data_IF_735785131746
#
_entry.id   IF_735785131746
#
_cell.length_a   1.000
_cell.length_b   1.000
_cell.length_c   1.000
_cell.angle_alpha   90.00
_cell.angle_beta   90.00
_cell.angle_gamma   90.00
#
_symmetry.space_group_name_H-M   'P 1'
#
loop_
_entity.id
_entity.type
_entity.pdbx_description
1 polymer ?
#
# COMPACT_ATOMS: atom_id res chain seq x y z
N UNK A 1 5.82 4.06 -15.68
CA UNK A 1 5.01 3.44 -14.56
C UNK A 1 3.77 2.92 -15.10
N UNK A 2 3.63 1.43 -14.81
CA UNK A 2 2.59 0.73 -15.32
C UNK A 2 1.27 0.76 -14.56
N UNK A 3 0.29 0.78 -14.38
CA UNK A 3 -0.84 1.16 -13.75
C UNK A 3 -2.11 0.10 -14.19
N UNK A 4 -2.65 -1.14 -13.36
CA UNK A 4 -3.61 -1.41 -13.14
C UNK A 4 -4.68 -1.48 -12.31
N UNK A 5 -5.92 -1.36 -13.12
CA UNK A 5 -7.16 -1.01 -12.18
C UNK A 5 -8.10 -2.55 -12.32
N UNK A 6 -8.79 -2.29 -11.02
CA UNK A 6 -10.05 -3.13 -10.39
C UNK A 6 -8.71 -4.04 -9.79
N UNK A 7 -9.72 -5.44 -9.84
CA UNK A 7 -9.25 -6.12 -8.86
C UNK A 7 -8.94 -7.13 -9.53
N UNK A 8 -8.23 -7.10 -10.87
CA UNK A 8 -7.68 -8.02 -11.50
C UNK A 8 -6.34 -8.90 -11.17
N UNK A 9 -6.38 -10.04 -11.59
CA UNK A 9 -5.35 -10.76 -10.93
C UNK A 9 -3.94 -10.28 -11.75
N UNK A 10 -2.77 -10.45 -11.12
CA UNK A 10 -1.75 -9.66 -11.83
C UNK A 10 -0.38 -11.51 -11.77
N UNK A 11 -0.29 -12.26 -12.38
CA UNK A 11 0.02 -13.80 -12.02
C UNK A 11 2.08 -13.54 -12.17
N UNK A 12 2.22 -12.10 -12.95
CA UNK A 12 3.71 -12.36 -13.27
C UNK A 12 4.40 -11.26 -12.50
N UNK A 13 5.46 -11.90 -12.41
CA UNK A 13 6.70 -11.59 -11.94
C UNK A 13 6.53 -11.13 -9.74
N UNK A 14 7.42 -10.86 -9.95
CA UNK A 14 7.31 -10.60 -7.92
C UNK A 14 7.51 -8.76 -8.14
N UNK A 15 6.49 -8.58 -6.63
CA UNK A 15 7.06 -7.59 -6.26
C UNK A 15 6.96 -7.13 -5.17
N UNK A 16 8.02 -6.10 -4.45
CA UNK A 16 8.09 -5.30 -3.61
C UNK A 16 7.00 -4.15 -3.36
N UNK A 17 6.19 -4.54 -2.47
CA UNK A 17 4.96 -3.58 -2.66
C UNK A 17 4.94 -2.84 -0.74
N UNK A 18 3.97 -1.80 -1.27
CA UNK A 18 3.66 -0.64 0.11
C UNK A 18 1.73 -0.45 -0.61
N UNK A 19 1.15 -0.32 0.55
CA UNK A 19 0.00 -0.32 0.58
C UNK A 19 -0.55 1.62 1.20
N UNK A 20 -1.26 1.86 0.71
CA UNK A 20 -1.93 3.46 1.03
C UNK A 20 -3.00 4.35 0.25
N UNK A 21 -3.33 5.03 0.48
CA UNK A 21 -4.04 6.09 0.09
C UNK A 21 -3.42 6.97 -0.55
N UNK A 22 -2.43 7.62 0.05
CA UNK A 22 -1.47 8.52 -0.60
C UNK A 22 -1.94 10.20 -1.26
N UNK A 23 -3.16 10.03 -0.07
CA UNK A 23 -4.02 11.60 -0.52
C UNK A 23 -2.93 12.42 -0.16
N UNK A 24 -2.98 13.76 -1.01
CA UNK A 24 -2.32 14.71 -0.73
C UNK A 24 0.06 14.64 -1.03
N UNK A 25 -0.07 12.87 -0.81
CA UNK A 25 1.37 12.75 -1.40
C UNK A 25 2.52 13.88 -0.45
N UNK A 26 2.15 13.56 0.63
CA UNK A 26 3.41 14.45 1.39
C UNK A 26 4.83 14.21 1.65
N UNK A 27 5.47 14.90 2.28
CA UNK A 27 7.42 14.26 2.57
C UNK A 27 7.56 12.96 3.17
N UNK A 28 5.94 12.41 3.86
CA UNK A 28 6.27 11.33 4.66
C UNK A 28 5.83 10.34 3.56
N UNK A 29 4.89 9.91 2.56
CA UNK A 29 4.90 9.30 1.36
C UNK A 29 5.80 9.20 0.79
N UNK A 30 6.69 10.68 0.22
CA UNK A 30 8.07 10.14 -0.29
C UNK A 30 8.76 9.63 -0.13
N UNK A 31 9.42 9.81 1.08
CA UNK A 31 10.07 8.72 2.53
C UNK A 31 10.07 7.74 2.20
N UNK A 32 8.69 6.90 2.33
CA UNK A 32 7.89 5.94 2.36
C UNK A 32 8.51 4.82 0.85
N UNK A 33 8.25 5.68 -0.26
CA UNK A 33 8.50 5.40 -1.94
C UNK A 33 9.83 5.25 -1.73
N UNK A 34 10.95 5.94 -1.19
CA UNK A 34 12.16 5.93 -1.26
C UNK A 34 12.93 4.54 -0.76
N UNK A 35 12.21 4.05 0.65
CA UNK A 35 12.30 2.67 1.17
C UNK A 35 12.18 1.81 0.24
N UNK A 36 10.88 2.05 -0.36
CA UNK A 36 10.22 0.63 -1.31
C UNK A 36 11.30 0.69 -2.11
N UNK A 37 11.65 1.34 -3.03
CA UNK A 37 12.71 1.42 -3.97
C UNK A 37 13.79 1.02 -3.59
N UNK A 38 14.27 1.42 -2.43
CA UNK A 38 15.82 0.30 -2.16
C UNK A 38 15.64 -0.90 -2.23
N UNK A 39 14.21 -1.27 -1.05
CA UNK A 39 14.22 -2.81 -1.17
C UNK A 39 13.58 -3.53 -2.12
N UNK A 40 12.90 -2.72 -2.91
CA UNK A 40 12.93 -3.25 -4.16
C UNK A 40 14.20 -3.45 -5.46
N UNK A 41 14.73 -2.35 -5.33
CA UNK A 41 16.27 -2.73 -5.89
C UNK A 41 17.56 -4.12 -4.89
N UNK A 42 17.45 -3.79 -4.00
CA UNK A 42 18.02 -4.77 -3.31
C UNK A 42 17.88 -6.52 -3.43
N UNK A 43 16.62 -6.53 -3.54
CA UNK A 43 16.16 -7.81 -4.14
C UNK A 43 15.47 -8.41 -5.39
N UNK A 44 16.10 -7.16 -6.47
CA UNK A 44 15.80 -7.58 -7.76
C UNK A 44 14.34 -7.52 -8.22
N UNK A 45 13.50 -6.72 -7.54
CA UNK A 45 12.38 -6.81 -7.81
C UNK A 45 11.58 -5.91 -8.19
N UNK A 46 10.51 -5.50 -8.88
CA UNK A 46 9.72 -4.14 -9.36
C UNK A 46 9.54 -3.68 -7.84
N UNK A 47 9.23 -2.84 -7.66
CA UNK A 47 8.40 -2.00 -7.04
C UNK A 47 6.78 -1.66 -7.08
N UNK A 48 5.79 -1.87 -6.67
CA UNK A 48 4.79 -1.51 -6.52
C UNK A 48 3.89 -0.52 -5.50
N UNK A 49 3.08 0.35 -5.70
CA UNK A 49 2.24 0.70 -4.95
C UNK A 49 0.69 0.54 -4.62
N UNK A 50 0.54 0.12 -3.95
CA UNK A 50 -1.29 -0.13 -4.08
C UNK A 50 -1.94 0.53 -3.36
N UNK A 51 -2.95 0.84 -3.89
CA UNK A 51 -3.84 2.46 -3.57
C UNK A 51 -5.42 1.93 -3.98
N UNK A 52 -6.03 2.99 -3.48
CA UNK A 52 -7.76 2.47 -4.04
C UNK A 52 -8.01 3.81 -4.98
N UNK A 53 -9.04 3.28 -5.55
CA UNK A 53 -9.64 4.22 -5.93
C UNK A 53 -10.41 5.08 -4.95
N UNK A 54 -11.22 4.79 -4.19
CA UNK A 54 -12.46 5.22 -3.52
C UNK A 54 -11.22 5.13 -1.84
N UNK A 55 -11.66 6.08 -1.24
CA UNK A 55 -11.20 6.42 0.11
C UNK A 55 -12.33 5.32 1.05
N UNK A 56 -11.40 4.47 1.93
CA UNK A 56 -12.17 3.15 2.36
C UNK A 56 -13.57 3.83 3.18
N UNK A 57 -13.52 4.87 3.97
CA UNK A 57 -14.68 5.65 4.55
C UNK A 57 -15.73 6.18 4.04
N UNK A 58 -15.32 6.09 2.45
CA UNK A 58 -16.45 6.30 1.72
C UNK A 58 -16.86 5.28 1.19
N UNK A 59 -16.70 4.38 0.93
CA UNK A 59 -17.37 2.74 0.77
C UNK A 59 -18.26 2.40 1.96
N UNK A 60 -17.36 2.66 3.12
CA UNK A 60 -18.25 1.79 4.42
C UNK A 60 -19.33 3.15 4.45
N UNK A 61 -19.32 4.33 4.57
CA UNK A 61 -19.99 5.48 5.00
C UNK A 61 -20.90 6.22 4.19
N UNK A 62 -21.27 5.70 2.91
CA UNK A 62 -21.61 6.30 1.82
C UNK A 62 -22.73 7.41 1.75
N UNK A 63 -22.17 8.68 0.93
CA UNK A 63 -22.74 10.19 1.75
C UNK A 63 -22.21 10.62 2.74
N UNK A 64 -21.20 10.27 3.45
CA UNK A 64 -20.87 11.38 4.04
C UNK A 64 -19.79 12.05 3.49
N UNK A 65 -19.68 13.26 4.55
CA UNK A 65 -18.49 14.92 3.97
C UNK A 65 -16.87 14.66 3.49
N UNK A 66 -16.11 13.13 3.54
CA UNK A 66 -15.27 13.24 3.48
C UNK A 66 -14.91 13.35 1.76
N UNK A 67 -14.46 13.76 1.63
CA UNK A 67 -13.41 14.80 0.26
C UNK A 67 -12.15 14.44 0.46
N UNK A 68 -11.56 13.70 -0.97
CA UNK A 68 -9.55 13.68 -0.95
C UNK A 68 -9.52 14.54 -1.32
N UNK A 69 -8.27 15.30 -0.88
CA UNK A 69 -7.37 16.16 -1.35
C UNK A 69 -6.92 16.51 -2.82
N UNK A 70 -6.78 14.86 -3.80
CA UNK A 70 -6.25 14.69 -4.89
C UNK A 70 -7.52 13.74 -5.42
N UNK A 71 -7.13 14.04 -6.82
CA UNK A 71 -8.28 13.13 -7.29
C UNK A 71 -6.84 11.74 -7.67
N UNK A 72 -7.60 10.93 -8.10
CA UNK A 72 -6.87 9.67 -8.36
C UNK A 72 -5.92 9.96 -8.97
N UNK A 73 -6.09 10.83 -10.59
CA UNK A 73 -4.84 11.11 -11.55
C UNK A 73 -4.01 11.58 -10.95
N UNK A 74 -4.20 12.66 -10.23
CA UNK A 74 -2.89 13.40 -9.88
C UNK A 74 -2.33 12.62 -8.74
N UNK A 75 -3.15 11.91 -8.05
CA UNK A 75 -2.39 11.24 -6.79
C UNK A 75 -1.80 10.02 -7.71
N UNK A 76 -1.89 9.53 -8.96
CA UNK A 76 -0.93 8.34 -9.55
C UNK A 76 0.01 9.48 -10.43
N UNK A 77 -0.12 10.20 -10.93
CA UNK A 77 0.82 11.12 -11.70
C UNK A 77 2.27 11.71 -11.07
N UNK A 78 1.66 11.94 -9.79
CA UNK A 78 2.59 12.14 -8.55
C UNK A 78 3.43 10.83 -8.31
N UNK A 79 2.83 10.03 -7.48
CA UNK A 79 3.46 8.91 -7.61
C UNK A 79 3.91 8.02 -8.25
N UNK A 80 4.10 8.41 -9.88
CA UNK A 80 4.96 8.12 -11.11
C UNK A 80 5.93 8.95 -10.99
N UNK A 81 5.94 9.85 -10.42
CA UNK A 81 7.11 10.94 -10.79
C UNK A 81 8.36 10.57 -9.36
N UNK A 82 7.90 9.94 -8.58
CA UNK A 82 8.40 9.45 -7.35
C UNK A 82 9.11 8.24 -7.59
N UNK A 83 8.96 7.88 -9.42
CA UNK A 83 9.89 6.46 -9.40
C UNK A 83 9.25 5.36 -9.15
N UNK A 84 8.17 4.77 -8.57
CA UNK A 84 7.59 3.55 -8.83
C UNK A 84 7.67 2.72 -9.75
N UNK A 85 8.15 1.98 -9.89
CA UNK A 85 7.58 0.96 -11.26
C UNK A 85 6.13 0.83 -12.07
N UNK A 86 5.13 0.64 -10.53
CA UNK A 86 4.36 -0.20 -10.45
C UNK A 86 3.00 0.51 -9.65
N UNK A 87 1.68 0.56 -10.17
CA UNK A 87 0.81 1.37 -9.07
C UNK A 87 -0.51 0.00 -9.79
N UNK A 88 -0.42 -0.42 -8.73
CA UNK A 88 -2.06 -1.26 -8.32
C UNK A 88 -3.64 -0.46 -7.75
N UNK A 89 -4.13 -0.31 -8.64
CA UNK A 89 -5.55 0.82 -8.01
C UNK A 89 -6.56 -0.09 -7.49
N UNK A 90 -6.80 -0.85 -6.20
CA UNK A 90 -8.44 -2.04 -5.85
C UNK A 90 -9.03 -0.76 -6.16
N UNK A 91 -10.05 -1.67 -6.13
CA UNK A 91 -11.55 -1.08 -5.65
C UNK A 91 -11.91 -1.39 -4.20
N UNK A 92 -11.86 -0.93 -3.11
CA UNK A 92 -12.74 -0.89 -2.01
C UNK A 92 -13.89 -1.24 -2.13
N UNK A 93 -14.13 -2.16 -1.90
CA UNK A 93 -16.11 -3.19 -1.56
C UNK A 93 -15.51 -3.45 -0.16
N UNK A 94 -17.17 -4.01 0.17
CA UNK A 94 -17.08 -4.43 1.81
C UNK A 94 -16.98 -5.50 1.70
N UNK A 95 -16.53 -6.44 0.51
CA UNK A 95 -16.03 -7.88 0.92
C UNK A 95 -14.19 -7.69 1.18
N UNK A 96 -13.66 -6.33 0.61
CA UNK A 96 -12.68 -6.56 0.78
C UNK A 96 -12.40 -5.51 2.02
N UNK A 97 -13.24 -5.13 2.64
CA UNK A 97 -12.90 -4.19 3.56
C UNK A 97 -13.69 -5.01 5.47
N UNK A 98 -14.03 -6.42 4.95
CA UNK A 98 -14.45 -7.01 5.98
C UNK A 98 -13.11 -8.43 5.98
N UNK A 99 -12.09 -8.29 5.24
CA UNK A 99 -11.11 -9.17 5.22
C UNK A 99 -9.79 -9.12 6.39
N UNK A 100 -9.61 -10.36 7.03
CA UNK A 100 -8.72 -9.75 8.14
C UNK A 100 -7.04 -9.26 7.42
N UNK A 101 -6.27 -8.89 7.94
CA UNK A 101 -4.95 -8.38 7.43
C UNK A 101 -3.85 -9.73 6.86
N UNK A 102 -4.47 -11.05 7.78
CA UNK A 102 -3.72 -12.44 7.14
C UNK A 102 -4.36 -12.52 5.73
N UNK A 103 -5.69 -12.35 5.51
CA UNK A 103 -6.57 -13.00 4.66
C UNK A 103 -6.37 -11.56 3.16
N UNK A 104 -6.00 -11.25 3.75
CA UNK A 104 -5.29 -9.52 2.47
C UNK A 104 -3.82 -9.68 2.22
N UNK A 105 -3.16 -10.02 3.26
CA UNK A 105 -1.90 -10.80 2.67
C UNK A 105 -1.75 -11.70 1.61
N UNK A 106 -2.23 -12.74 2.11
CA UNK A 106 -2.67 -14.10 1.17
C UNK A 106 -2.94 -13.50 -0.19
N UNK A 107 -3.92 -12.54 -0.37
CA UNK A 107 -4.78 -11.94 -1.54
C UNK A 107 -3.41 -11.47 -2.45
N UNK A 108 -2.86 -10.46 -1.77
CA UNK A 108 -1.81 -9.76 -2.59
C UNK A 108 -0.84 -10.45 -2.97
N UNK A 109 -0.46 -11.92 -2.04
CA UNK A 109 0.69 -12.67 -2.91
C UNK A 109 0.07 -13.72 -3.42
N UNK A 110 -1.20 -13.98 -3.59
CA UNK A 110 -1.79 -15.49 -4.22
C UNK A 110 -2.31 -14.46 -6.08
N UNK A 111 -2.51 -13.31 -6.16
CA UNK A 111 -3.63 -12.62 -6.92
C UNK A 111 -2.49 -11.52 -7.51
N UNK A 112 -1.70 -10.89 -6.95
CA UNK A 112 -0.45 -9.25 -7.31
C UNK A 112 0.97 -10.14 -7.13
N UNK A 113 1.07 -11.25 -7.06
CA UNK A 113 2.75 -11.69 -7.04
C UNK A 113 3.51 -10.63 -6.04
N UNK A 114 2.58 -10.22 -4.54
CA UNK A 114 3.65 -9.67 -3.37
C UNK A 114 4.23 -10.54 -3.13
N UNK A 115 5.73 -10.30 -3.25
CA UNK A 115 6.86 -11.45 -2.16
C UNK A 115 7.60 -10.45 -0.49
N UNK A 116 7.18 -8.87 -0.81
CA UNK A 116 7.92 -8.36 0.05
C UNK A 116 6.70 -7.26 0.39
N UNK A 117 6.01 -6.72 1.67
CA UNK A 117 5.40 -5.76 1.97
C UNK A 117 6.44 -4.85 2.64
N UNK A 118 6.43 -4.09 2.04
CA UNK A 118 7.07 -2.58 2.70
C UNK A 118 5.85 -2.18 3.69
N UNK A 119 5.56 -2.17 4.98
CA UNK A 119 4.53 -0.99 5.48
C UNK A 119 5.57 -0.24 6.26
N UNK A 120 4.58 1.23 5.87
CA UNK A 120 4.31 2.38 6.79
C UNK A 120 4.59 2.33 8.19
N UNK A 121 5.42 3.33 8.61
CA UNK A 121 5.69 3.58 10.35
C UNK A 121 4.77 2.74 11.09
N UNK A 122 3.60 3.38 10.81
CA UNK A 122 2.49 3.14 11.62
C UNK A 122 0.90 2.93 10.73
N UNK A 123 1.52 2.25 10.24
CA UNK A 123 0.56 1.92 8.91
C UNK A 123 -0.22 0.70 9.21
N UNK A 124 -1.73 0.40 9.66
CA UNK A 124 -2.40 -0.98 9.96
C UNK A 124 -3.39 -0.88 8.68
N UNK A 125 -4.14 -2.23 8.32
CA UNK A 125 -4.74 -2.55 7.47
C UNK A 125 -5.47 -3.67 8.07
N UNK A 126 -6.64 -3.84 7.26
CA UNK A 126 -7.46 -5.30 7.65
C UNK A 126 -8.57 -5.00 8.27
N UNK A 127 -9.61 -5.43 8.58
CA UNK A 127 -10.97 -5.11 9.78
C UNK A 127 -10.48 -5.32 11.06
N UNK A 128 -8.77 -5.77 11.60
CA UNK A 128 -8.53 -5.62 13.07
C UNK A 128 -7.61 -4.62 13.22
N UNK A 129 -8.16 -3.69 13.62
CA UNK A 129 -7.52 -2.37 13.93
C UNK A 129 -6.25 -2.34 15.15
N UNK A 130 -6.63 -3.59 16.02
CA UNK A 130 -6.04 -3.82 16.95
C UNK A 130 -4.23 -4.27 17.00
N UNK A 131 -3.92 -4.56 15.61
CA UNK A 131 -3.47 -5.37 15.32
C UNK A 131 -2.08 -4.47 15.27
N UNK A 132 -0.69 -4.85 15.28
CA UNK A 132 0.93 -4.05 15.75
C UNK A 132 1.30 -4.78 14.58
N UNK A 133 2.16 -4.08 14.35
CA UNK A 133 4.02 -4.50 13.36
C UNK A 133 4.10 -5.66 13.51
N UNK A 134 4.11 -6.42 14.55
CA UNK A 134 4.84 -7.71 14.85
C UNK A 134 3.37 -8.65 14.22
N UNK A 135 2.30 -8.11 14.32
CA UNK A 135 1.61 -9.32 14.26
C UNK A 135 1.66 -9.43 12.42
N UNK A 136 1.96 -8.40 11.55
CA UNK A 136 1.93 -8.72 10.37
C UNK A 136 3.00 -9.31 9.96
N UNK A 137 4.40 -9.43 10.93
CA UNK A 137 5.45 -10.04 10.33
C UNK A 137 5.02 -11.47 10.72
N UNK A 138 4.17 -11.72 11.88
CA UNK A 138 3.63 -13.14 12.37
C UNK A 138 3.20 -14.15 11.06
N UNK A 139 2.39 -13.35 10.51
CA UNK A 139 0.96 -13.41 9.41
C UNK A 139 2.05 -13.84 8.40
N UNK A 140 3.09 -12.67 8.16
CA UNK A 140 3.89 -12.66 6.97
C UNK A 140 4.63 -14.27 7.04
N UNK A 141 5.46 -14.47 8.05
CA UNK A 141 6.06 -15.62 8.20
C UNK A 141 5.32 -16.68 8.16
N UNK A 142 4.17 -16.89 8.41
CA UNK A 142 3.57 -18.14 8.35
C UNK A 142 2.99 -18.38 6.61
N UNK A 143 2.82 -17.10 6.21
CA UNK A 143 2.15 -17.04 4.59
C UNK A 143 3.28 -17.31 3.84
N UNK A 144 4.79 -17.06 3.85
CA UNK A 144 6.01 -16.69 3.08
C UNK A 144 5.83 -15.40 2.47
N UNK A 145 5.46 -14.00 3.42
CA UNK A 145 5.41 -12.71 2.85
C UNK A 145 6.48 -12.27 3.56
N UNK A 146 7.50 -11.86 3.01
CA UNK A 146 8.22 -11.01 3.67
C UNK A 146 8.16 -9.66 4.40
N UNK A 147 7.97 -9.61 5.66
CA UNK A 147 7.54 -7.80 5.33
C UNK A 147 8.19 -6.67 6.89
N UNK A 148 8.66 -5.84 5.95
CA UNK A 148 9.17 -4.96 6.47
C UNK A 148 8.67 -3.38 6.80
N UNK A 149 9.59 -3.03 7.72
CA UNK A 149 8.71 -1.74 8.37
C UNK A 149 9.63 -0.62 7.78
N UNK A 150 9.06 0.19 7.11
CA UNK A 150 9.49 1.93 6.66
C UNK A 150 10.37 2.34 7.65
N UNK A 151 11.06 2.95 7.46
CA UNK A 151 11.46 3.88 8.19
C UNK A 151 10.90 4.82 8.69
N UNK A 152 10.63 5.38 10.10
CA UNK A 152 10.21 6.65 10.70
C UNK A 152 10.52 8.04 9.61
N UNK A 153 9.75 8.69 9.21
CA UNK A 153 10.11 9.98 8.45
C UNK A 153 10.23 10.94 10.08
N UNK A 154 11.45 11.56 10.12
CA UNK A 154 12.05 12.32 11.36
C UNK A 154 11.86 13.69 10.37
N UNK A 155 11.89 14.10 9.46
CA UNK A 155 12.22 15.55 8.93
C UNK A 155 12.28 16.73 9.55
N UNK A 156 13.47 17.05 9.27
CA UNK A 156 13.89 18.65 9.88
C UNK A 156 13.16 19.77 10.27
N UNK A 157 11.87 19.35 9.27
CA UNK A 157 10.69 20.73 9.35
C UNK A 157 9.95 20.06 10.28
N UNK A 158 9.58 21.51 11.18
CA UNK A 158 9.24 21.31 12.12
C UNK A 158 7.33 21.35 11.52
N UNK A 159 6.98 20.10 11.91
CA UNK A 159 5.17 20.19 11.48
C UNK A 159 4.78 20.93 12.60
N UNK A 160 4.65 22.35 12.31
CA UNK A 160 4.19 23.36 12.73
C UNK A 160 2.57 23.30 13.12
#
# INVERSE_FOLDING_TARGET
MEIFQGNNQLKEGGFVATIGMFDGVHLGHQFLIEDLRKVASSEGLRSAVITFGDHPQRVLRPGGDLRMIMTLEERLRIIGELGVDTVIVMDFTPELAALESREFMKLLMQDYGVRTLVMGFNHRFGCNKDEYFEDYVTHGEELGLKVVRAREYQGEYSPV
#
